data_IF_989932199939
#
_entry.id   IF_989932199939
#
_cell.length_a   1.000
_cell.length_b   1.000
_cell.length_c   1.000
_cell.angle_alpha   90.00
_cell.angle_beta   90.00
_cell.angle_gamma   90.00
#
_symmetry.space_group_name_H-M   'P 1'
#
loop_
_entity.id
_entity.type
_entity.pdbx_description
1 polymer ?
#
# COMPACT_ATOMS: atom_id res chain seq x y z
N UNK A 1 -44.65 19.86 -40.06
CA UNK A 1 -43.97 18.76 -39.02
C UNK A 1 -43.18 18.26 -40.01
N UNK A 2 -41.61 18.64 -40.53
CA UNK A 2 -40.62 18.17 -41.36
C UNK A 2 -40.13 17.18 -40.49
N UNK A 3 -40.34 15.67 -41.11
CA UNK A 3 -39.63 14.45 -40.27
C UNK A 3 -38.31 14.72 -41.20
N UNK A 4 -37.11 15.01 -40.37
CA UNK A 4 -36.32 14.60 -40.69
C UNK A 4 -35.52 13.01 -41.00
N UNK A 5 -35.76 12.46 -42.12
CA UNK A 5 -34.84 11.14 -42.50
C UNK A 5 -33.72 11.13 -42.76
N UNK A 6 -33.00 10.75 -41.86
CA UNK A 6 -31.48 10.68 -42.23
C UNK A 6 -31.11 9.34 -43.13
N UNK A 7 -30.49 10.01 -44.32
CA UNK A 7 -30.43 9.05 -45.36
C UNK A 7 -29.90 7.80 -45.11
N UNK A 8 -30.51 6.59 -45.92
CA UNK A 8 -29.72 5.33 -45.09
C UNK A 8 -28.61 5.16 -45.77
N UNK A 9 -27.93 5.74 -46.34
CA UNK A 9 -26.60 5.90 -46.87
C UNK A 9 -25.32 7.09 -45.69
N UNK A 10 -26.06 7.85 -45.03
CA UNK A 10 -25.21 7.92 -43.65
C UNK A 10 -25.42 7.28 -42.33
N UNK A 11 -26.74 6.71 -42.53
CA UNK A 11 -26.67 5.43 -41.41
C UNK A 11 -25.64 4.18 -41.64
N UNK A 12 -25.46 3.69 -42.45
CA UNK A 12 -24.54 2.57 -43.38
C UNK A 12 -22.88 3.05 -43.21
N UNK A 13 -22.70 4.30 -43.41
CA UNK A 13 -21.59 4.95 -43.34
C UNK A 13 -21.16 5.25 -41.61
N UNK A 14 -22.00 5.54 -41.19
CA UNK A 14 -21.96 5.69 -39.58
C UNK A 14 -21.79 3.99 -38.82
N UNK A 15 -22.13 2.82 -39.40
CA UNK A 15 -22.57 1.36 -38.61
C UNK A 15 -20.72 0.93 -39.03
N UNK A 16 -20.51 1.23 -40.67
CA UNK A 16 -19.18 0.53 -40.71
C UNK A 16 -17.74 1.41 -40.41
N UNK A 17 -18.36 2.71 -39.90
CA UNK A 17 -16.59 3.35 -39.02
C UNK A 17 -16.76 3.12 -37.81
N UNK A 18 -18.16 2.38 -37.25
CA UNK A 18 -18.09 2.23 -35.76
C UNK A 18 -17.81 0.47 -35.88
N UNK A 19 -18.20 -0.24 -36.77
CA UNK A 19 -17.62 -1.23 -36.97
C UNK A 19 -15.94 -1.24 -37.35
N UNK A 20 -15.65 -0.64 -37.90
CA UNK A 20 -13.89 0.05 -38.04
C UNK A 20 -13.58 0.50 -36.80
N UNK A 21 -14.02 1.30 -36.15
CA UNK A 21 -13.53 1.72 -34.71
C UNK A 21 -13.35 0.49 -33.63
N UNK A 22 -14.06 -0.61 -33.46
CA UNK A 22 -14.27 -2.07 -33.16
C UNK A 22 -13.69 -2.96 -33.46
N UNK A 23 -12.88 -2.94 -34.92
CA UNK A 23 -11.39 -3.29 -35.35
C UNK A 23 -10.15 -3.33 -34.97
N UNK A 24 -10.18 -1.80 -33.94
CA UNK A 24 -8.93 -1.51 -33.60
C UNK A 24 -8.92 -2.08 -32.38
N UNK A 25 -8.74 -3.85 -32.30
CA UNK A 25 -8.12 -4.19 -30.91
C UNK A 25 -7.06 -3.50 -30.91
N UNK A 26 -7.00 -2.71 -29.82
CA UNK A 26 -5.54 -2.24 -28.94
C UNK A 26 -5.81 -3.38 -28.04
N UNK A 27 -4.94 -4.44 -28.70
CA UNK A 27 -4.34 -5.43 -27.58
C UNK A 27 -3.74 -4.58 -26.39
N UNK A 28 -3.89 -3.96 -25.67
CA UNK A 28 -3.33 -3.83 -24.39
C UNK A 28 -2.87 -4.49 -24.62
N UNK A 29 -1.57 -5.50 -24.18
CA UNK A 29 -1.00 -6.40 -23.85
C UNK A 29 0.02 -5.90 -22.17
N UNK A 30 -1.04 -5.49 -21.76
CA UNK A 30 -1.03 -5.31 -20.06
C UNK A 30 -1.28 -6.64 -19.72
N UNK A 31 -0.10 -6.99 -19.27
CA UNK A 31 0.44 -8.42 -18.26
C UNK A 31 0.72 -7.80 -16.77
N UNK A 32 -0.22 -8.05 -16.17
CA UNK A 32 -0.16 -7.29 -14.75
C UNK A 32 1.18 -7.78 -14.00
N UNK A 33 2.10 -6.89 -13.13
CA UNK A 33 3.07 -7.02 -12.82
C UNK A 33 2.66 -8.53 -11.64
N UNK A 34 3.57 -9.59 -11.10
CA UNK A 34 3.45 -10.35 -10.54
C UNK A 34 3.71 -9.96 -8.96
N UNK A 35 2.56 -9.81 -8.14
CA UNK A 35 2.70 -9.10 -6.98
C UNK A 35 2.94 -10.25 -6.10
N UNK A 36 3.20 -11.32 -5.88
CA UNK A 36 3.24 -12.03 -5.27
C UNK A 36 5.33 -12.35 -5.28
N UNK A 37 6.04 -11.61 -6.17
CA UNK A 37 7.32 -11.73 -6.62
C UNK A 37 7.93 -10.53 -5.79
N UNK A 38 8.28 -10.68 -4.59
CA UNK A 38 9.47 -9.73 -4.10
C UNK A 38 9.97 -8.70 -4.97
N UNK A 39 10.86 -9.56 -6.03
CA UNK A 39 11.51 -8.67 -6.84
C UNK A 39 10.78 -7.37 -7.47
N UNK A 40 9.69 -7.72 -7.90
CA UNK A 40 8.42 -6.74 -8.59
C UNK A 40 8.55 -5.51 -7.59
N UNK A 41 8.18 -5.99 -6.80
CA UNK A 41 7.98 -4.68 -5.57
C UNK A 41 9.80 -4.09 -5.50
N UNK A 42 11.01 -4.49 -5.44
CA UNK A 42 11.95 -3.78 -5.25
C UNK A 42 12.73 -3.29 -6.61
N UNK A 43 11.78 -3.79 -7.62
CA UNK A 43 12.18 -3.00 -9.01
C UNK A 43 11.36 -2.05 -9.25
N UNK A 44 9.96 -1.49 -8.29
CA UNK A 44 9.10 -0.39 -8.28
C UNK A 44 9.59 0.52 -7.18
N UNK A 45 10.35 -0.03 -6.40
CA UNK A 45 10.97 0.93 -5.42
C UNK A 45 11.89 1.63 -5.73
N UNK A 46 12.89 0.75 -6.37
CA UNK A 46 14.61 1.09 -7.29
C UNK A 46 14.03 2.19 -8.18
N UNK A 47 12.76 2.10 -8.81
CA UNK A 47 12.52 3.50 -10.58
C UNK A 47 11.86 4.61 -9.11
N UNK A 48 10.78 4.36 -8.32
CA UNK A 48 10.42 5.76 -7.56
C UNK A 48 11.59 6.26 -6.93
N UNK A 49 12.57 5.37 -6.42
CA UNK A 49 13.84 5.92 -5.58
C UNK A 49 14.56 7.00 -6.38
N UNK A 50 15.04 6.02 -7.60
CA UNK A 50 15.65 6.88 -8.38
C UNK A 50 15.02 8.25 -9.28
N UNK A 51 13.78 8.06 -9.47
CA UNK A 51 13.01 9.59 -9.89
C UNK A 51 12.97 10.65 -9.19
N UNK A 52 12.89 10.02 -7.73
CA UNK A 52 12.95 10.64 -6.33
C UNK A 52 14.41 11.70 -6.17
N UNK A 53 15.36 11.14 -6.18
CA UNK A 53 16.67 11.49 -6.35
C UNK A 53 17.29 11.73 -7.53
N UNK A 54 16.89 12.25 -9.15
CA UNK A 54 16.90 12.94 -9.86
C UNK A 54 15.85 14.16 -10.02
N UNK A 55 15.17 14.10 -8.43
CA UNK A 55 14.01 15.52 -8.67
C UNK A 55 14.92 16.54 -7.71
N UNK A 56 14.84 17.76 -8.37
CA UNK A 56 15.30 18.87 -7.67
C UNK A 56 15.13 19.03 -5.74
N UNK A 57 14.23 18.50 -5.30
CA UNK A 57 13.77 18.35 -3.59
C UNK A 57 14.76 17.64 -2.99
N UNK A 58 15.17 16.58 -3.74
CA UNK A 58 15.81 15.48 -3.60
C UNK A 58 17.75 16.36 -3.03
N UNK A 59 18.02 17.09 -4.02
CA UNK A 59 19.64 17.68 -3.83
C UNK A 59 19.18 18.77 -2.72
N UNK A 60 18.14 19.06 -2.16
CA UNK A 60 17.72 20.29 -0.75
C UNK A 60 17.73 19.28 0.60
N UNK A 61 17.46 18.05 0.54
CA UNK A 61 17.38 17.32 1.68
C UNK A 61 18.43 16.38 2.40
N UNK A 62 18.98 16.96 3.39
CA UNK A 62 19.87 16.30 4.57
C UNK A 62 19.17 15.49 5.02
N UNK A 63 20.11 14.06 5.03
CA UNK A 63 19.68 12.61 5.39
C UNK A 63 19.56 13.11 7.08
N UNK A 64 17.93 12.40 7.35
CA UNK A 64 17.52 12.39 8.70
C UNK A 64 18.31 11.95 9.86
N UNK A 65 18.36 11.92 10.81
CA UNK A 65 19.49 11.27 12.31
C UNK A 65 18.56 10.34 12.71
N UNK A 66 16.85 10.53 12.77
CA UNK A 66 15.70 9.89 13.30
C UNK A 66 14.89 9.59 12.35
N UNK A 67 14.18 8.11 12.60
CA UNK A 67 13.12 8.48 11.62
C UNK A 67 11.59 8.02 12.94
N UNK A 68 11.03 8.49 12.85
CA UNK A 68 9.41 7.80 13.81
C UNK A 68 8.15 7.77 12.65
N UNK A 69 8.03 6.32 12.73
CA UNK A 69 6.75 6.27 12.33
C UNK A 69 5.53 5.74 12.85
N UNK A 70 4.74 6.58 12.38
CA UNK A 70 3.40 6.39 13.56
C UNK A 70 2.34 5.68 12.56
N UNK A 71 1.92 4.39 13.06
CA UNK A 71 0.96 3.82 12.71
C UNK A 71 -0.50 4.04 12.61
N UNK A 72 -1.14 4.08 12.23
CA UNK A 72 -2.88 3.78 13.07
C UNK A 72 -3.45 2.42 12.16
N UNK A 73 -3.34 1.22 13.17
CA UNK A 73 -4.10 0.26 12.60
C UNK A 73 -5.73 0.69 12.23
N UNK A 74 -6.04 0.22 11.31
CA UNK A 74 -7.08 0.34 10.15
C UNK A 74 -7.77 2.04 10.46
N UNK A 75 -6.74 3.12 10.42
CA UNK A 75 -6.74 4.13 9.85
C UNK A 75 -7.35 4.67 8.59
N UNK A 76 -8.38 4.49 8.63
CA UNK A 76 -8.95 5.00 6.77
C UNK A 76 -9.36 6.79 6.71
N UNK A 77 -9.33 7.04 5.56
CA UNK A 77 -9.78 8.31 4.88
C UNK A 77 -11.03 8.89 6.16
N UNK A 78 -11.92 8.04 6.34
CA UNK A 78 -13.08 8.03 6.86
C UNK A 78 -12.86 8.28 8.52
N UNK A 79 -11.74 7.64 9.03
CA UNK A 79 -11.10 7.80 10.51
C UNK A 79 -10.39 8.81 10.25
N UNK A 80 -9.98 9.27 9.65
CA UNK A 80 -9.32 10.71 9.45
C UNK A 80 -10.45 11.35 9.61
N UNK A 81 -11.16 12.33 8.76
CA UNK A 81 -12.29 12.72 8.97
C UNK A 81 -13.55 12.65 9.91
N UNK A 82 -13.39 11.41 10.73
CA UNK A 82 -14.33 11.69 11.84
C UNK A 82 -13.79 12.36 13.26
N UNK A 83 -12.00 11.90 13.02
CA UNK A 83 -11.32 12.63 14.04
C UNK A 83 -11.12 13.99 13.86
N UNK A 84 -11.15 14.99 12.71
CA UNK A 84 -11.38 16.47 12.64
C UNK A 84 -12.66 16.83 13.48
N UNK A 85 -13.78 16.12 12.78
CA UNK A 85 -15.09 16.74 13.20
C UNK A 85 -15.14 16.72 14.77
N UNK A 86 -14.54 15.49 15.43
CA UNK A 86 -14.84 15.45 16.90
C UNK A 86 -13.54 16.24 17.67
N UNK A 87 -12.68 16.49 16.86
CA UNK A 87 -12.15 17.60 17.58
C UNK A 87 -12.43 19.01 17.53
N UNK A 88 -13.13 18.57 16.12
CA UNK A 88 -13.68 20.69 16.03
C UNK A 88 -15.53 20.40 16.82
N UNK A 89 -16.08 20.19 17.85
CA UNK A 89 -17.13 19.66 18.39
C UNK A 89 -16.22 19.86 19.64
N UNK A 90 -15.46 19.51 20.05
CA UNK A 90 -14.39 19.30 21.63
C UNK A 90 -14.23 21.25 21.65
N UNK A 91 -14.05 21.98 20.47
CA UNK A 91 -13.33 23.14 20.85
C UNK A 91 -14.81 23.82 20.20
N UNK A 92 -15.99 23.29 20.13
CA UNK A 92 -17.19 24.19 19.53
C UNK A 92 -17.01 25.77 18.61
N UNK A 93 -16.05 24.58 17.27
CA UNK A 93 -15.79 25.38 16.07
C UNK A 93 -16.25 24.01 14.94
N UNK A 94 -16.39 24.87 13.63
CA UNK A 94 -16.77 24.11 12.83
C UNK A 94 -16.24 22.70 11.97
N UNK A 95 -16.60 21.66 11.58
CA UNK A 95 -15.83 20.31 11.49
C UNK A 95 -14.52 20.94 10.12
N UNK A 96 -14.78 22.09 9.16
CA UNK A 96 -14.49 22.62 8.42
C UNK A 96 -13.17 22.90 8.58
N UNK A 97 -13.02 23.79 9.70
CA UNK A 97 -12.26 25.16 10.45
C UNK A 97 -11.15 24.64 11.28
N UNK A 98 -11.22 22.88 11.35
CA UNK A 98 -10.27 22.66 12.59
C UNK A 98 -9.17 21.40 11.71
N UNK A 99 -8.21 21.79 11.76
CA UNK A 99 -6.30 20.89 11.20
C UNK A 99 -6.48 20.26 12.66
N UNK A 100 -6.20 18.25 11.97
CA UNK A 100 -5.18 17.79 12.46
C UNK A 100 -3.34 17.97 12.36
N UNK A 101 -3.11 17.56 13.25
CA UNK A 101 -1.88 17.82 12.99
C UNK A 101 -0.67 17.74 12.04
N UNK A 102 -1.44 16.52 11.51
CA UNK A 102 -0.35 16.11 10.14
C UNK A 102 -1.24 16.61 8.67
N UNK A 103 -1.80 17.65 8.74
CA UNK A 103 -3.05 18.35 7.61
C UNK A 103 -2.10 19.33 7.29
N UNK A 104 -0.91 20.00 7.90
CA UNK A 104 0.40 20.86 7.63
C UNK A 104 0.95 20.46 7.01
N UNK A 105 1.32 18.92 7.05
CA UNK A 105 2.50 18.23 6.92
C UNK A 105 2.52 18.12 5.66
N UNK A 106 4.21 18.33 5.07
CA UNK A 106 4.66 18.89 4.14
C UNK A 106 4.45 18.08 2.69
N UNK A 107 4.49 16.43 2.87
CA UNK A 107 4.09 15.38 1.96
C UNK A 107 2.94 14.67 2.37
N UNK A 108 2.37 14.23 1.47
CA UNK A 108 0.92 13.77 1.52
C UNK A 108 0.77 12.44 0.27
N UNK A 109 0.64 11.49 0.56
CA UNK A 109 0.62 10.31 -0.61
C UNK A 109 -0.92 9.43 -0.11
N UNK A 110 -1.41 8.44 -1.02
CA UNK A 110 -2.59 7.46 -1.09
C UNK A 110 -1.57 6.28 -1.10
N UNK A 111 -1.91 5.54 -0.40
CA UNK A 111 -1.49 3.78 -0.78
C UNK A 111 -1.98 2.92 -1.01
N UNK A 112 -1.88 2.00 -2.24
CA UNK A 112 -2.86 0.89 -2.22
C UNK A 112 -2.74 -0.07 -1.56
N UNK A 113 -3.88 -0.49 -0.52
CA UNK A 113 -3.73 -1.41 0.67
C UNK A 113 -3.81 -3.09 0.50
N UNK A 114 -4.15 -3.50 -0.86
CA UNK A 114 -4.09 -4.67 -1.47
C UNK A 114 -3.24 -5.45 -0.94
N UNK A 115 -3.68 -7.20 -0.85
CA UNK A 115 -2.76 -8.09 -0.48
C UNK A 115 -2.35 -8.98 -1.99
N UNK A 116 -1.21 -9.64 -1.79
CA UNK A 116 -1.09 -10.24 -2.70
C UNK A 116 -2.19 -11.37 -3.10
N UNK A 117 -3.30 -11.43 -2.37
CA UNK A 117 -3.95 -12.67 -2.58
C UNK A 117 -5.68 -12.11 -2.75
N UNK A 118 -5.44 -10.70 -2.10
CA UNK A 118 -7.10 -10.05 -1.68
C UNK A 118 -7.13 -8.77 -2.03
N UNK A 119 -8.24 -8.26 -2.36
CA UNK A 119 -8.22 -6.61 -2.47
C UNK A 119 -8.21 -5.56 -1.19
N UNK A 120 -8.98 -6.56 0.13
CA UNK A 120 -8.73 -6.21 1.35
C UNK A 120 -7.60 -6.79 2.53
N UNK A 121 -6.62 -5.89 2.97
CA UNK A 121 -5.92 -6.41 3.47
C UNK A 121 -6.14 -6.36 4.98
N UNK A 122 -5.42 -7.18 5.83
CA UNK A 122 -5.61 -7.53 7.28
C UNK A 122 -4.39 -6.25 7.49
N UNK A 123 -4.23 -6.38 8.95
CA UNK A 123 -3.12 -5.69 9.75
C UNK A 123 -1.65 -6.05 9.65
N UNK A 124 -1.32 -7.20 9.04
CA UNK A 124 -0.71 -8.34 9.47
C UNK A 124 0.04 -8.26 8.10
N UNK A 125 0.04 -8.49 7.13
CA UNK A 125 0.28 -8.26 5.45
C UNK A 125 0.19 -6.75 5.11
N UNK A 126 -0.60 -5.86 5.53
CA UNK A 126 -0.27 -4.69 5.82
C UNK A 126 1.12 -4.25 5.85
N UNK A 127 1.14 -4.43 7.37
CA UNK A 127 2.38 -4.22 8.29
C UNK A 127 3.50 -4.94 7.58
N UNK A 128 3.55 -6.09 6.89
CA UNK A 128 5.05 -6.56 6.46
C UNK A 128 4.95 -5.43 4.67
N UNK A 129 4.06 -5.42 4.51
CA UNK A 129 4.42 -4.16 3.18
C UNK A 129 4.86 -2.98 3.34
N UNK A 130 4.12 -2.29 4.82
CA UNK A 130 5.10 -1.04 4.66
C UNK A 130 6.18 -0.52 5.59
N UNK A 131 6.68 -1.89 6.14
CA UNK A 131 7.59 -2.14 6.87
C UNK A 131 8.97 -2.88 6.06
N UNK A 132 8.15 -3.98 5.32
CA UNK A 132 9.67 -4.86 4.27
C UNK A 132 9.87 -4.00 2.68
N UNK A 133 8.34 -3.17 2.40
CA UNK A 133 8.33 -2.94 0.78
C UNK A 133 8.07 -4.13 -0.01
N UNK A 134 7.32 -5.26 0.67
CA UNK A 134 7.19 -6.20 -0.62
C UNK A 134 5.37 -6.61 0.25
N UNK A 135 4.16 -6.88 -0.84
CA UNK A 135 2.94 -7.74 -0.43
C UNK A 135 3.35 -8.85 0.02
N UNK A 136 2.47 -8.99 1.41
CA UNK A 136 2.52 -10.02 2.09
C UNK A 136 1.22 -11.48 1.20
N UNK A 137 1.15 -12.44 1.86
CA UNK A 137 -0.34 -13.23 1.80
C UNK A 137 -1.01 -12.50 3.31
N UNK A 138 -2.67 -12.89 2.97
CA UNK A 138 -3.88 -12.48 4.34
C UNK A 138 -3.10 -13.10 5.26
N UNK A 139 -3.48 -12.62 6.09
CA UNK A 139 -2.84 -13.04 7.49
C UNK A 139 -1.49 -13.24 8.22
N UNK A 140 -0.47 -13.46 7.17
CA UNK A 140 0.84 -13.86 7.16
C UNK A 140 1.62 -12.58 7.60
N UNK A 141 2.40 -12.37 8.70
CA UNK A 141 3.86 -11.52 9.13
C UNK A 141 5.05 -12.38 8.35
N UNK A 142 5.70 -10.54 8.14
CA UNK A 142 7.08 -11.02 7.67
C UNK A 142 7.51 -12.14 6.89
N UNK A 143 6.80 -12.17 5.60
CA UNK A 143 7.05 -13.29 4.79
C UNK A 143 6.20 -12.82 3.23
N UNK A 144 6.64 -13.39 2.12
CA UNK A 144 6.95 -12.34 0.28
C UNK A 144 5.11 -13.74 0.05
N UNK A 145 4.65 -12.50 -0.90
CA UNK A 145 3.64 -13.19 -1.05
C UNK A 145 3.09 -14.48 -1.78
N UNK A 146 4.46 -15.06 -1.64
CA UNK A 146 4.61 -16.76 -2.53
C UNK A 146 4.31 -17.63 -1.32
N UNK A 147 4.54 -17.40 -0.17
CA UNK A 147 4.11 -18.17 0.61
C UNK A 147 2.66 -17.60 1.36
N UNK A 148 1.72 -19.13 1.34
CA UNK A 148 0.81 -18.73 1.55
C UNK A 148 0.36 -19.05 3.08
N UNK A 149 -1.04 -18.70 3.41
CA UNK A 149 -1.59 -18.65 4.83
C UNK A 149 -1.70 -20.23 5.49
N UNK A 150 -1.19 -19.96 6.59
CA UNK A 150 -2.16 -21.54 7.27
C UNK A 150 -1.42 -22.95 6.99
N UNK A 151 -0.27 -22.73 6.61
CA UNK A 151 0.60 -24.22 5.60
C UNK A 151 1.58 -24.18 6.97
N UNK A 152 1.67 -25.52 7.46
CA UNK A 152 2.90 -26.17 8.56
C UNK A 152 3.50 -26.06 7.65
N UNK A 153 5.03 -25.20 7.32
CA UNK A 153 6.02 -25.49 6.45
C UNK A 153 6.97 -25.20 6.62
N UNK A 154 8.42 -25.24 6.76
CA UNK A 154 9.69 -24.80 7.49
C UNK A 154 9.63 -23.63 6.08
N UNK A 155 9.80 -22.19 6.31
CA UNK A 155 10.01 -20.82 5.85
C UNK A 155 11.69 -20.91 5.57
N UNK A 156 11.63 -20.72 4.50
CA UNK A 156 13.41 -20.89 3.48
C UNK A 156 13.80 -19.37 3.77
N UNK A 157 14.52 -18.85 3.74
CA UNK A 157 15.78 -17.26 3.86
C UNK A 157 15.14 -16.69 2.58
N UNK A 158 14.76 -16.81 1.66
CA UNK A 158 14.09 -16.11 0.51
C UNK A 158 12.73 -16.17 1.05
N UNK A 159 11.71 -16.57 1.59
CA UNK A 159 10.45 -16.18 2.14
C UNK A 159 10.25 -15.51 2.60
N UNK A 160 11.50 -15.17 3.40
CA UNK A 160 11.44 -13.59 4.87
C UNK A 160 11.43 -12.71 4.11
N UNK A 161 10.70 -12.01 4.77
CA UNK A 161 10.69 -10.10 4.15
C UNK A 161 11.00 -9.59 5.25
N UNK A 162 12.27 -9.26 5.05
CA UNK A 162 13.54 -8.38 6.15
C UNK A 162 12.59 -6.58 6.28
N UNK A 163 12.43 -6.31 7.53
CA UNK A 163 11.77 -5.58 7.94
C UNK A 163 12.93 -4.01 7.46
N UNK A 164 12.48 -2.51 7.55
CA UNK A 164 12.78 -1.85 7.90
C UNK A 164 14.02 -1.75 9.15
N UNK A 165 13.36 -2.22 10.26
CA UNK A 165 13.91 -1.96 11.31
C UNK A 165 15.09 -3.09 11.51
N UNK A 166 15.31 -4.76 10.98
CA UNK A 166 16.31 -5.42 11.00
C UNK A 166 17.21 -4.97 9.83
N UNK A 167 17.08 -3.88 9.03
CA UNK A 167 18.20 -3.51 8.61
C UNK A 167 18.92 -1.56 8.89
N UNK A 168 18.16 -1.46 9.28
CA UNK A 168 18.70 -0.26 10.51
C UNK A 168 19.50 -1.27 11.21
N UNK A 169 18.98 -1.82 12.25
CA UNK A 169 19.62 -2.44 13.47
C UNK A 169 21.16 -2.90 12.59
N UNK A 170 20.96 -3.88 11.61
CA UNK A 170 22.50 -4.08 10.66
C UNK A 170 23.10 -3.39 10.99
N UNK A 171 22.78 -1.99 10.20
CA UNK A 171 23.59 -0.78 9.87
C UNK A 171 24.06 0.04 11.52
N UNK A 172 23.76 -0.44 12.61
CA UNK A 172 24.42 0.35 13.37
C UNK A 172 23.25 0.95 14.33
N UNK A 173 22.03 0.95 13.84
CA UNK A 173 21.12 2.13 14.33
C UNK A 173 20.09 1.31 15.06
N UNK A 174 20.23 2.20 16.66
CA UNK A 174 19.10 1.43 17.61
C UNK A 174 17.65 1.48 16.83
N UNK A 175 16.73 0.67 17.09
CA UNK A 175 15.54 0.44 16.95
C UNK A 175 14.88 0.06 17.62
N UNK A 176 13.27 0.41 17.94
CA UNK A 176 12.21 0.10 18.87
C UNK A 176 10.97 0.01 18.47
N UNK A 177 9.67 -0.48 19.07
CA UNK A 177 8.88 -0.18 18.69
C UNK A 177 7.63 0.03 20.13
N UNK A 178 6.64 0.54 19.84
CA UNK A 178 5.72 1.06 20.95
C UNK A 178 4.68 1.42 20.58
N UNK A 179 3.21 0.58 21.07
CA UNK A 179 2.20 -0.03 20.53
C UNK A 179 1.44 0.49 21.82
N UNK A 180 -0.22 0.37 21.89
CA UNK A 180 -1.33 0.42 22.50
C UNK A 180 -1.81 -0.91 22.20
N UNK A 181 -1.13 -2.04 21.68
CA UNK A 181 -1.54 -3.25 21.71
C UNK A 181 -0.43 -4.36 22.55
N UNK A 182 -0.73 -5.53 22.78
CA UNK A 182 0.28 -6.69 23.01
C UNK A 182 1.31 -6.40 21.79
N UNK A 183 2.37 -6.83 21.97
CA UNK A 183 3.71 -6.67 20.83
C UNK A 183 3.32 -8.12 20.10
N UNK A 184 2.91 -9.24 20.44
CA UNK A 184 2.81 -10.43 19.45
C UNK A 184 1.32 -9.49 18.63
N UNK A 185 0.81 -8.60 18.50
CA UNK A 185 -0.36 -8.10 17.69
C UNK A 185 0.16 -8.09 16.38
N UNK A 186 -0.56 -8.20 15.16
CA UNK A 186 -0.07 -8.56 13.96
C UNK A 186 0.40 -7.15 13.05
N UNK A 187 0.57 -5.80 13.72
CA UNK A 187 1.04 -4.73 13.15
C UNK A 187 2.51 -4.74 14.09
N UNK A 188 2.84 -4.87 15.44
CA UNK A 188 3.94 -4.66 16.02
C UNK A 188 4.66 -5.90 15.38
N UNK A 189 4.33 -7.07 15.42
CA UNK A 189 4.87 -8.79 15.09
C UNK A 189 5.15 -8.56 14.15
N UNK A 190 5.09 -7.86 12.85
CA UNK A 190 5.77 -8.01 11.71
C UNK A 190 7.01 -7.30 10.79
N UNK A 191 7.46 -5.96 12.26
CA UNK A 191 8.59 -5.72 12.20
C UNK A 191 9.34 -6.56 12.44
N UNK A 192 9.54 -7.93 13.19
CA UNK A 192 10.24 -8.68 13.67
C UNK A 192 10.35 -10.94 13.66
N UNK A 193 8.57 -10.57 13.30
CA UNK A 193 8.38 -11.88 13.30
C UNK A 193 8.20 -12.15 11.78
N UNK A 194 8.39 -13.77 11.24
CA UNK A 194 8.41 -14.30 10.44
C UNK A 194 7.74 -15.80 10.29
N UNK A 195 6.23 -15.85 10.13
CA UNK A 195 5.21 -16.71 10.57
C UNK A 195 3.90 -16.57 9.66
N UNK A 196 3.39 -17.58 9.41
CA UNK A 196 2.78 -18.14 8.75
C UNK A 196 0.83 -18.03 8.54
N UNK A 197 0.96 -17.12 10.30
CA UNK A 197 -0.20 -17.08 10.79
C UNK A 197 -0.20 -16.07 11.81
N UNK A 198 -0.55 -15.03 11.94
CA UNK A 198 -0.43 -13.99 12.60
C UNK A 198 -1.44 -14.41 14.19
N UNK A 199 -2.20 -15.62 14.29
CA UNK A 199 -3.00 -15.96 15.75
C UNK A 199 -1.74 -16.60 16.45
N UNK A 200 -0.65 -17.11 15.68
CA UNK A 200 0.31 -17.71 16.49
C UNK A 200 1.83 -17.25 17.20
N UNK A 201 0.86 -16.47 18.38
CA UNK A 201 1.67 -15.86 19.25
C UNK A 201 2.72 -16.55 20.03
N UNK A 202 2.26 -17.96 20.19
CA UNK A 202 3.20 -18.28 20.89
C UNK A 202 3.64 -19.78 20.65
N UNK A 203 4.71 -20.61 21.32
CA UNK A 203 4.72 -21.45 20.87
C UNK A 203 4.01 -22.71 22.03
N UNK A 204 2.66 -23.31 21.52
CA UNK A 204 1.45 -23.84 22.77
C UNK A 204 2.33 -25.13 23.67
#
# INVERSE_FOLDING_TARGET
MFRNVVPLHTIIFLTLFLIQLCQFNIECKYSPPDVTNPDTWKKLADEKLNKFKNSHVYSTIKPPKNVILFIGDGMSLNTVTGARYLKAEKMNLQGGDVHLEWDDWPVTSLVRTFNSDRLTTDSGSAATAFLSGVKGYFKTLGVTGKVKCCECTQLKEEQKAKSSLLHASKSGLSTGIVTTTRITHATPAAAYANILHRDWESIG
#
